data_IF_654289767293
#
_entry.id   IF_654289767293
#
_cell.length_a   1.000
_cell.length_b   1.000
_cell.length_c   1.000
_cell.angle_alpha   90.00
_cell.angle_beta   90.00
_cell.angle_gamma   90.00
#
_symmetry.space_group_name_H-M   'P 1'
#
loop_
_entity.id
_entity.type
_entity.pdbx_description
1 polymer ?
#
# COMPACT_ATOMS: atom_id res chain seq x y z
N UNK A 1 11.03 18.34 19.23
CA UNK A 1 10.69 18.73 17.73
C UNK A 1 8.84 18.99 16.99
N UNK A 2 8.87 20.56 16.81
CA UNK A 2 7.52 20.99 16.61
C UNK A 2 7.53 21.62 15.58
N UNK A 3 7.46 20.90 14.26
CA UNK A 3 7.26 21.53 12.63
C UNK A 3 6.14 22.19 13.08
N UNK A 4 5.52 23.27 12.41
CA UNK A 4 4.12 23.64 12.28
C UNK A 4 3.36 23.20 11.30
N UNK A 5 3.75 22.20 10.56
CA UNK A 5 2.98 21.50 9.58
C UNK A 5 2.20 19.74 10.37
N UNK A 6 2.65 19.85 11.59
CA UNK A 6 1.96 18.39 12.26
C UNK A 6 1.01 17.73 12.21
N UNK A 7 0.30 19.08 12.27
CA UNK A 7 -1.55 18.18 12.36
C UNK A 7 -1.93 18.41 10.52
N UNK A 8 -1.24 18.79 9.71
CA UNK A 8 -1.50 18.38 8.27
C UNK A 8 -0.68 16.97 8.36
N UNK A 9 0.15 16.68 8.78
CA UNK A 9 0.95 15.37 8.55
C UNK A 9 0.19 14.03 9.60
N UNK A 10 -0.27 14.59 10.04
CA UNK A 10 -1.47 13.78 10.96
C UNK A 10 -2.32 13.43 10.46
N UNK A 11 -3.49 14.62 9.61
CA UNK A 11 -4.52 14.22 9.27
C UNK A 11 -4.59 13.53 7.97
N UNK A 12 -3.13 13.41 6.71
CA UNK A 12 -2.61 12.58 6.07
C UNK A 12 -2.24 11.22 6.54
N UNK A 13 -1.91 11.21 7.51
CA UNK A 13 -1.42 9.31 8.05
C UNK A 13 -3.16 9.37 8.37
N UNK A 14 -3.74 9.90 9.62
CA UNK A 14 -5.03 9.19 9.33
C UNK A 14 -5.88 8.68 8.04
N UNK A 15 -6.01 9.40 6.86
CA UNK A 15 -6.46 9.38 5.77
C UNK A 15 -5.92 8.10 4.93
N UNK A 16 -4.81 7.84 5.09
CA UNK A 16 -4.30 6.60 4.24
C UNK A 16 -4.80 5.64 5.31
N UNK A 17 -4.37 5.64 6.69
CA UNK A 17 -4.94 4.82 7.26
C UNK A 17 -6.31 3.69 7.47
N UNK A 18 -7.10 4.65 7.11
CA UNK A 18 -8.50 4.87 7.36
C UNK A 18 -8.86 3.90 5.87
N UNK A 19 -8.21 4.67 4.81
CA UNK A 19 -8.48 4.26 3.36
C UNK A 19 -7.90 2.57 3.69
N UNK A 20 -6.67 2.39 4.61
CA UNK A 20 -6.30 0.64 4.68
C UNK A 20 -7.84 -0.04 5.36
N UNK A 21 -8.46 0.23 6.38
CA UNK A 21 -8.93 -0.10 7.04
C UNK A 21 -10.60 -0.03 5.95
N UNK A 22 -11.48 0.77 4.94
CA UNK A 22 -12.07 0.31 4.47
C UNK A 22 -11.79 -0.09 3.24
N UNK A 23 -11.02 -0.26 3.14
CA UNK A 23 -10.73 -1.38 2.06
C UNK A 23 -10.50 -3.22 2.56
N UNK A 24 -10.50 -2.97 3.70
CA UNK A 24 -9.99 -4.30 4.38
C UNK A 24 -9.19 -4.93 4.15
N UNK A 25 -7.96 -4.54 4.14
CA UNK A 25 -6.32 -5.18 3.78
C UNK A 25 -5.99 -5.41 4.76
N UNK A 26 -6.21 -5.54 6.16
CA UNK A 26 -5.47 -6.19 6.90
C UNK A 26 -6.47 -6.65 8.34
N UNK A 27 -6.30 -7.61 8.97
CA UNK A 27 -6.92 -7.61 10.43
C UNK A 27 -6.13 -7.70 11.58
N UNK A 28 -6.36 -7.15 12.76
CA UNK A 28 -5.79 -7.36 13.73
C UNK A 28 -5.41 -8.42 14.52
N UNK A 29 -4.61 -8.69 14.80
CA UNK A 29 -4.36 -10.22 15.27
C UNK A 29 -3.36 -10.05 16.63
N UNK A 30 -3.78 -10.79 17.60
CA UNK A 30 -2.66 -10.91 18.47
C UNK A 30 -1.37 -11.95 18.48
N UNK A 31 -0.16 -11.00 18.91
CA UNK A 31 0.96 -11.30 18.78
C UNK A 31 1.52 -12.64 19.02
N UNK A 32 1.55 -14.12 17.95
CA UNK A 32 1.96 -14.83 18.77
C UNK A 32 3.71 -15.12 18.57
N UNK A 33 4.52 -16.14 19.66
CA UNK A 33 6.18 -15.93 19.09
C UNK A 33 6.40 -16.85 18.12
N UNK A 34 5.53 -17.42 17.32
CA UNK A 34 6.33 -18.25 16.14
C UNK A 34 5.59 -17.44 15.22
N UNK A 35 5.27 -15.89 15.30
CA UNK A 35 4.79 -15.04 14.09
C UNK A 35 6.18 -14.61 13.42
N UNK A 36 6.34 -14.61 11.98
CA UNK A 36 7.56 -13.35 11.68
C UNK A 36 6.38 -12.26 11.67
N UNK A 37 7.16 -11.42 12.23
CA UNK A 37 6.52 -9.88 12.29
C UNK A 37 7.20 -8.81 11.83
N UNK A 38 6.62 -8.17 10.69
CA UNK A 38 7.73 -6.77 9.77
C UNK A 38 7.33 -5.94 10.49
N UNK A 39 8.31 -5.17 10.88
CA UNK A 39 8.49 -3.42 11.19
C UNK A 39 7.71 -3.00 9.75
N UNK A 40 7.08 -2.27 9.99
CA UNK A 40 6.58 -0.85 9.05
C UNK A 40 7.09 0.47 9.73
N UNK A 41 7.04 1.46 8.64
CA UNK A 41 7.21 2.67 9.25
C UNK A 41 6.58 3.86 8.46
N UNK A 42 6.27 4.96 8.49
CA UNK A 42 5.52 6.04 8.39
C UNK A 42 6.42 6.51 7.06
N UNK A 43 6.20 7.32 6.13
CA UNK A 43 6.88 7.70 4.75
C UNK A 43 5.99 9.18 4.14
N UNK A 44 6.88 9.96 4.28
CA UNK A 44 5.68 11.38 4.70
C UNK A 44 6.85 12.29 3.37
N UNK A 45 6.07 12.52 2.41
CA UNK A 45 6.65 13.05 1.14
C UNK A 45 5.45 14.64 0.73
N UNK A 46 6.33 15.82 0.60
CA UNK A 46 5.40 16.83 -0.12
C UNK A 46 5.58 16.95 -1.46
N UNK A 47 4.61 16.90 -2.52
CA UNK A 47 4.49 16.31 -4.19
C UNK A 47 4.68 18.27 -4.26
N UNK A 48 5.28 17.87 -5.59
CA UNK A 48 5.53 19.06 -6.44
C UNK A 48 3.98 20.39 -6.07
N UNK A 49 3.44 19.76 -6.48
CA UNK A 49 2.14 21.07 -6.20
C UNK A 49 1.45 21.40 -4.81
N UNK A 50 2.82 21.02 -4.28
CA UNK A 50 2.18 21.63 -2.71
C UNK A 50 1.45 20.50 -1.38
N UNK A 51 1.09 19.16 -2.13
CA UNK A 51 0.47 18.04 -1.40
C UNK A 51 1.39 17.15 -0.72
N UNK A 52 0.27 17.04 0.30
CA UNK A 52 0.99 16.66 1.19
C UNK A 52 0.96 14.87 1.59
N UNK A 53 1.60 13.84 1.35
CA UNK A 53 1.30 12.69 1.20
C UNK A 53 1.88 11.90 2.16
N UNK A 54 1.18 10.67 3.12
CA UNK A 54 1.83 9.25 3.77
C UNK A 54 1.34 8.33 3.27
N UNK A 55 2.27 7.52 3.82
CA UNK A 55 1.81 5.75 3.55
C UNK A 55 2.85 5.27 4.32
N UNK A 56 1.92 4.18 4.33
CA UNK A 56 2.47 2.95 5.70
C UNK A 56 3.09 2.03 4.79
N UNK A 57 4.47 1.94 5.55
CA UNK A 57 4.96 0.54 4.55
C UNK A 57 5.91 -0.22 5.04
N UNK A 58 5.64 -1.64 5.19
CA UNK A 58 6.38 -2.67 5.94
C UNK A 58 7.53 -2.74 5.35
N UNK A 59 8.84 -3.05 5.61
CA UNK A 59 9.52 -3.40 5.64
C UNK A 59 10.30 -4.62 4.98
N UNK A 60 9.47 -4.84 4.09
CA UNK A 60 9.47 -6.01 3.20
C UNK A 60 11.06 -6.96 2.85
N UNK A 61 12.15 -6.14 2.88
CA UNK A 61 13.38 -6.24 2.59
C UNK A 61 13.88 -7.01 3.43
N UNK A 62 12.75 -7.52 4.51
CA UNK A 62 13.52 -8.45 5.71
C UNK A 62 12.48 -9.50 5.39
N UNK A 63 11.66 -9.90 4.04
CA UNK A 63 11.27 -11.08 4.06
C UNK A 63 12.27 -12.13 2.76
N UNK A 64 12.08 -13.38 3.18
CA UNK A 64 12.88 -14.42 2.76
C UNK A 64 12.31 -15.12 1.21
N UNK A 65 12.97 -15.15 0.01
CA UNK A 65 12.25 -16.17 -1.19
C UNK A 65 12.34 -16.85 -0.64
N UNK A 66 11.13 -17.54 -1.27
CA UNK A 66 10.65 -19.01 -0.31
C UNK A 66 9.95 -19.74 0.25
N UNK A 67 10.10 -18.80 1.29
CA UNK A 67 9.15 -18.66 2.81
C UNK A 67 8.16 -17.71 2.84
N UNK A 68 8.55 -16.46 2.64
CA UNK A 68 7.54 -15.18 2.36
C UNK A 68 6.63 -14.49 1.27
N UNK A 69 7.61 -15.31 0.02
CA UNK A 69 6.98 -15.02 -1.31
C UNK A 69 7.75 -15.94 -2.23
N UNK A 70 7.01 -15.89 -3.38
CA UNK A 70 7.58 -17.15 -4.47
C UNK A 70 8.05 -15.99 -5.55
N UNK A 71 7.44 -15.08 -5.91
CA UNK A 71 8.02 -13.94 -6.84
C UNK A 71 7.49 -13.01 -6.43
N UNK A 72 8.29 -11.92 -6.99
CA UNK A 72 8.21 -10.18 -7.13
C UNK A 72 7.77 -9.55 -7.96
N UNK A 73 7.03 -10.40 -9.15
CA UNK A 73 6.65 -10.02 -10.51
C UNK A 73 5.38 -9.14 -10.50
N UNK A 74 5.29 -8.17 -10.55
CA UNK A 74 3.93 -7.25 -10.37
C UNK A 74 3.89 -8.00 -11.92
N UNK A 75 2.46 -8.03 -12.04
CA UNK A 75 1.78 -7.95 -13.80
C UNK A 75 2.01 -6.70 -14.26
N UNK A 76 3.22 -5.73 -15.25
CA UNK A 76 3.45 -4.95 -15.62
C UNK A 76 3.31 -5.07 -17.00
N UNK A 77 2.13 -4.17 -17.75
CA UNK A 77 2.12 -4.42 -18.90
C UNK A 77 3.34 -3.67 -19.88
N UNK A 78 3.58 -4.50 -20.61
CA UNK A 78 4.80 -4.36 -21.80
C UNK A 78 4.18 -3.10 -22.62
N UNK A 79 4.90 -1.86 -22.71
CA UNK A 79 4.84 -0.83 -23.51
C UNK A 79 4.45 -1.23 -24.83
N UNK A 80 4.83 -2.33 -25.52
CA UNK A 80 4.96 -2.82 -26.60
C UNK A 80 3.55 -3.34 -27.38
N UNK A 81 2.50 -3.71 -26.54
CA UNK A 81 1.34 -4.47 -26.09
C UNK A 81 0.55 -2.83 -25.95
N UNK A 82 1.13 -2.03 -25.08
CA UNK A 82 0.14 -0.77 -24.92
C UNK A 82 0.25 -0.05 -26.25
N UNK A 83 1.30 0.18 -27.33
CA UNK A 83 1.81 0.61 -28.32
C UNK A 83 0.33 0.02 -29.30
N UNK A 84 0.47 -1.47 -29.05
CA UNK A 84 -0.06 -2.01 -30.39
C UNK A 84 -1.44 -1.69 -30.10
N UNK A 85 -2.51 -1.54 -28.98
CA UNK A 85 -3.61 -1.61 -28.69
C UNK A 85 -3.58 0.13 -29.22
N UNK A 86 -2.64 1.06 -28.84
CA UNK A 86 -2.73 2.52 -30.03
C UNK A 86 -3.01 2.57 -31.13
N UNK A 87 -2.30 1.79 -31.57
CA UNK A 87 -2.10 1.36 -33.44
C UNK A 87 -3.43 1.03 -33.73
N UNK A 88 -4.08 0.28 -33.53
CA UNK A 88 -5.40 -0.39 -33.37
C UNK A 88 -6.69 0.14 -33.04
N UNK A 89 -6.61 1.64 -31.92
CA UNK A 89 -7.23 2.32 -32.07
C UNK A 89 -7.38 3.01 -33.04
N UNK A 90 -6.16 3.59 -33.32
CA UNK A 90 -6.31 4.98 -34.54
C UNK A 90 -6.49 4.28 -35.78
N UNK A 91 -6.44 2.94 -36.20
CA UNK A 91 -6.50 2.79 -37.22
C UNK A 91 -8.14 2.23 -38.02
N UNK A 92 -8.70 1.80 -37.01
CA UNK A 92 -9.82 1.71 -36.84
C UNK A 92 -10.88 2.69 -36.21
N UNK A 93 -10.46 3.88 -36.06
CA UNK A 93 -11.17 5.07 -35.56
C UNK A 93 -12.10 5.00 -33.83
N UNK A 94 -11.19 4.57 -33.42
CA UNK A 94 -12.24 4.02 -32.14
C UNK A 94 -11.82 4.72 -30.70
N UNK A 95 -12.94 5.01 -30.08
CA UNK A 95 -12.57 6.04 -28.62
C UNK A 95 -11.67 5.54 -27.65
N UNK A 96 -11.00 5.86 -27.52
CA UNK A 96 -10.17 5.44 -26.01
C UNK A 96 -10.11 6.28 -24.23
N UNK A 97 -10.81 5.19 -23.56
CA UNK A 97 -10.84 5.66 -22.34
C UNK A 97 -9.83 5.29 -21.61
N UNK A 98 -9.22 5.93 -20.58
CA UNK A 98 -8.25 5.67 -19.35
C UNK A 98 -8.99 6.00 -17.77
N UNK A 99 -8.71 4.88 -17.19
CA UNK A 99 -8.89 4.49 -15.89
C UNK A 99 -7.90 4.35 -14.96
N UNK A 100 -7.60 5.53 -13.80
CA UNK A 100 -6.80 5.55 -13.04
C UNK A 100 -7.02 4.64 -11.53
N UNK A 101 -6.92 3.60 -10.96
CA UNK A 101 -7.43 2.83 -10.23
C UNK A 101 -6.71 3.26 -9.01
N UNK A 102 -7.43 4.42 -8.38
CA UNK A 102 -6.81 4.56 -7.00
C UNK A 102 -6.64 3.06 -6.16
N UNK A 103 -5.51 2.99 -5.14
CA UNK A 103 -4.86 1.90 -4.31
C UNK A 103 -5.09 0.79 -5.45
N UNK A 104 -4.60 0.46 -6.63
CA UNK A 104 -4.81 -0.78 -7.47
C UNK A 104 -3.90 -1.86 -6.90
N UNK A 105 -2.94 -1.31 -6.03
CA UNK A 105 -1.90 -2.18 -5.20
C UNK A 105 -2.86 -3.61 -4.08
N UNK A 106 -3.92 -2.59 -3.84
CA UNK A 106 -4.76 -3.17 -2.73
C UNK A 106 -6.19 -4.51 -3.04
N UNK A 107 -5.87 -3.89 -4.58
CA UNK A 107 -6.68 -5.22 -4.86
C UNK A 107 -6.16 -6.85 -5.51
N UNK A 108 -4.64 -6.19 -5.09
CA UNK A 108 -4.03 -7.67 -5.32
C UNK A 108 -4.59 -9.09 -4.44
N UNK A 109 -4.60 -10.43 -4.65
CA UNK A 109 -4.62 -11.33 -4.02
C UNK A 109 -3.40 -11.40 -3.44
N UNK A 110 -3.49 -11.96 -2.44
CA UNK A 110 -2.17 -12.32 -1.58
C UNK A 110 -1.90 -13.81 -1.04
N UNK A 111 -1.16 -14.81 -1.71
CA UNK A 111 -0.99 -16.18 -1.68
C UNK A 111 -0.12 -16.32 -0.29
N UNK A 112 0.12 -15.23 0.85
CA UNK A 112 0.62 -16.14 1.98
C UNK A 112 0.43 -14.72 2.43
N UNK A 113 -0.06 -15.33 4.12
CA UNK A 113 -0.21 -14.15 5.13
C UNK A 113 1.10 -13.79 5.71
N UNK A 114 0.96 -12.22 5.92
CA UNK A 114 2.22 -12.08 6.28
C UNK A 114 1.97 -11.08 7.36
N UNK A 115 2.70 -11.30 8.52
CA UNK A 115 2.92 -10.15 9.63
C UNK A 115 3.01 -8.95 9.95
N UNK A 116 2.74 -7.88 10.24
CA UNK A 116 2.74 -6.53 10.22
C UNK A 116 2.96 -6.06 11.96
N UNK A 117 3.87 -5.76 12.49
CA UNK A 117 4.25 -4.58 13.00
C UNK A 117 3.60 -3.52 13.50
N UNK A 118 2.32 -2.71 14.49
CA UNK A 118 1.31 -1.88 14.23
C UNK A 118 2.32 -0.36 14.14
N UNK A 119 1.65 0.30 13.20
CA UNK A 119 2.02 1.47 13.07
C UNK A 119 2.50 2.77 13.97
N UNK A 120 3.49 2.52 14.15
CA UNK A 120 3.97 3.47 15.07
C UNK A 120 3.21 4.86 14.64
N UNK A 121 2.80 5.19 16.62
CA UNK A 121 2.05 6.42 16.87
C UNK A 121 0.47 5.90 17.51
N UNK A 122 -0.50 7.03 17.79
CA UNK A 122 -1.30 6.78 18.84
C UNK A 122 -2.89 6.45 17.50
N UNK A 123 -2.77 5.83 16.25
CA UNK A 123 -3.62 5.65 15.16
C UNK A 123 -4.60 4.47 15.38
N UNK A 124 -3.70 3.60 16.08
CA UNK A 124 -4.37 2.54 17.08
C UNK A 124 -5.24 2.39 17.82
N UNK A 125 -6.11 2.19 18.31
CA UNK A 125 -7.23 2.45 19.48
C UNK A 125 -7.08 1.50 20.35
N UNK A 126 -7.44 -0.04 19.33
CA UNK A 126 -8.03 -1.26 19.96
C UNK A 126 -7.07 -2.03 19.82
N UNK A 127 -6.54 -2.73 21.33
CA UNK A 127 -5.67 -3.71 20.73
C UNK A 127 -6.45 -5.37 21.30
N UNK A 128 -6.83 -6.22 19.62
CA UNK A 128 -7.54 -7.27 21.13
C UNK A 128 -6.84 -8.24 21.64
N UNK A 129 -7.15 -8.27 22.92
CA UNK A 129 -6.86 -9.19 23.95
C UNK A 129 -6.59 -10.78 23.54
N UNK A 130 -5.30 -10.97 23.55
CA UNK A 130 -5.48 -12.50 23.78
C UNK A 130 -5.91 -13.04 25.11
N UNK A 131 -6.72 -14.26 24.66
CA UNK A 131 -7.13 -15.26 25.64
C UNK A 131 -5.96 -15.99 25.91
#
# INVERSE_FOLDING_TARGET
MRRSDRDKWRAVAQDEFQSLQDNKTYDLVPRLKTMTVLPCRWVFRIKPNGTYKARLVIKGFLQREGVDYDDIFAPVVRLEVLRFLFIMVAIYDLECHQMDVKTAFLNGIMDRVVYMEQPPGDLVTDVPTAN
#
